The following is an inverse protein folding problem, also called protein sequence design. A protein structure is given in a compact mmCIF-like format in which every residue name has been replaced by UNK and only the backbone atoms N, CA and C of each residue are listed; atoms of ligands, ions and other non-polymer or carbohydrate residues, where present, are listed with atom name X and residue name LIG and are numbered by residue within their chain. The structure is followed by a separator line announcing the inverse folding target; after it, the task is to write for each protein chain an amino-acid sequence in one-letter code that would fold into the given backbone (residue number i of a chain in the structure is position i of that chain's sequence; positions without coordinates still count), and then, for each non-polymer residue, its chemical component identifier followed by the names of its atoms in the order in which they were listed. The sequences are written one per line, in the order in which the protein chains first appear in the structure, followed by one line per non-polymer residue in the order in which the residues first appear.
data_IF_678452505940
#
_entry.id   IF_678452505940
#
_cell.length_a   1.000
_cell.length_b   1.000
_cell.length_c   1.000
_cell.angle_alpha   90.00
_cell.angle_beta   90.00
_cell.angle_gamma   90.00
#
_symmetry.space_group_name_H-M   'P 1'
#
loop_
_entity.id
_entity.type
_entity.pdbx_description
1 polymer ?
#
# COMPACT_ATOMS: atom_id res chain seq x y z
N UNK A 1 19.00 -1.83 8.90
CA UNK A 1 18.12 -0.52 7.55
C UNK A 1 17.78 -1.51 6.53
N UNK A 2 16.15 -1.21 6.77
CA UNK A 2 15.62 -1.63 5.17
C UNK A 2 15.85 -0.88 4.36
N UNK A 3 16.78 -1.29 3.14
CA UNK A 3 17.05 -0.78 2.25
C UNK A 3 16.00 -0.65 1.24
N UNK A 4 15.18 0.84 0.87
CA UNK A 4 14.19 0.90 0.00
C UNK A 4 14.45 0.45 -1.11
N UNK A 5 15.54 -0.26 -1.57
CA UNK A 5 15.94 -0.22 -2.62
C UNK A 5 14.90 -0.66 -4.27
N UNK A 6 14.46 0.31 -5.11
CA UNK A 6 13.57 0.14 -6.02
C UNK A 6 14.23 -1.07 -6.83
N UNK A 7 15.48 -1.25 -7.41
CA UNK A 7 16.30 -2.49 -8.30
C UNK A 7 15.86 -3.62 -7.45
N UNK A 8 16.48 -3.77 -6.63
CA UNK A 8 15.62 -4.90 -5.56
C UNK A 8 14.02 -5.21 -5.46
N UNK A 9 13.37 -4.63 -5.34
CA UNK A 9 11.72 -4.48 -5.53
C UNK A 9 11.29 -4.99 -7.21
N UNK A 10 12.00 -4.28 -7.73
CA UNK A 10 11.82 -4.81 -9.10
C UNK A 10 11.82 -5.76 -9.63
N UNK A 11 13.28 -6.69 -9.07
CA UNK A 11 13.58 -7.94 -9.49
C UNK A 11 12.68 -8.77 -8.50
N UNK A 12 11.35 -8.36 -7.89
CA UNK A 12 10.52 -9.36 -7.59
C UNK A 12 9.47 -9.85 -8.25
N UNK A 13 9.16 -8.67 -9.01
CA UNK A 13 8.13 -8.35 -9.51
C UNK A 13 7.78 -9.07 -11.13
N UNK A 14 6.77 -9.56 -11.95
CA UNK A 14 6.51 -10.16 -12.79
C UNK A 14 6.09 -9.21 -14.08
N UNK A 15 6.54 -8.90 -15.13
CA UNK A 15 5.90 -8.44 -16.26
C UNK A 15 4.28 -8.09 -16.24
N UNK A 16 3.70 -7.00 -15.88
CA UNK A 16 2.36 -6.87 -15.76
C UNK A 16 1.37 -6.78 -14.38
N UNK A 17 2.76 -6.64 -13.57
CA UNK A 17 2.67 -6.27 -12.20
C UNK A 17 1.58 -4.99 -11.84
N UNK A 18 0.11 -5.40 -10.98
CA UNK A 18 -0.67 -4.61 -10.55
C UNK A 18 -0.98 -4.57 -9.06
N UNK A 19 -1.35 -3.93 -8.36
CA UNK A 19 -2.12 -3.67 -7.17
C UNK A 19 -3.22 -2.92 -7.42
N UNK A 20 -3.96 -4.09 -6.89
CA UNK A 20 -5.54 -3.75 -6.86
C UNK A 20 -5.98 -2.89 -5.88
N UNK A 21 -7.23 -2.77 -5.49
CA UNK A 21 -7.57 -2.53 -3.62
C UNK A 21 -9.21 -1.83 -4.26
N UNK A 22 -10.00 -2.32 -3.33
CA UNK A 22 -11.58 -2.10 -3.41
C UNK A 22 -11.67 -0.09 -3.51
N UNK A 23 -12.19 0.23 -4.22
CA UNK A 23 -12.72 1.75 -4.29
C UNK A 23 -11.28 2.30 -5.56
N UNK A 24 -10.63 1.83 -5.42
CA UNK A 24 -9.10 2.31 -6.27
C UNK A 24 -8.91 1.90 -7.97
N UNK A 25 -8.41 2.44 -8.54
CA UNK A 25 -7.94 2.14 -9.87
C UNK A 25 -6.15 0.83 -10.08
N UNK A 26 -6.35 0.34 -10.42
CA UNK A 26 -5.18 -0.56 -10.29
C UNK A 26 -4.19 0.14 -10.74
N UNK A 27 -2.40 -0.13 -10.01
CA UNK A 27 -1.66 0.69 -9.73
C UNK A 27 -0.73 -0.49 -10.39
N UNK A 28 0.21 0.18 -10.85
CA UNK A 28 1.53 -0.39 -11.93
C UNK A 28 2.48 0.28 -10.63
N UNK A 29 3.67 -0.75 -11.06
CA UNK A 29 4.75 -1.05 -10.12
C UNK A 29 5.30 0.54 -9.47
N UNK A 30 5.51 0.89 -10.92
CA UNK A 30 6.12 2.64 -10.37
C UNK A 30 5.49 3.73 -9.41
N UNK A 31 3.93 3.33 -9.87
CA UNK A 31 3.36 4.32 -9.03
C UNK A 31 2.77 3.57 -7.56
N UNK A 32 2.95 2.43 -7.25
CA UNK A 32 2.80 1.51 -5.86
C UNK A 32 3.95 1.55 -5.13
N UNK A 33 5.07 1.54 -5.90
CA UNK A 33 6.46 1.96 -5.25
C UNK A 33 6.82 3.69 -4.85
N UNK A 34 6.24 4.50 -5.83
CA UNK A 34 6.10 5.75 -5.67
C UNK A 34 5.40 6.31 -3.91
N UNK A 35 3.93 5.60 -3.71
CA UNK A 35 3.19 5.56 -2.50
C UNK A 35 3.41 4.96 -1.25
N UNK A 36 4.52 4.08 -2.10
CA UNK A 36 5.30 3.24 -0.45
C UNK A 36 6.62 4.34 -0.26
N UNK A 37 6.99 5.02 -0.75
CA UNK A 37 7.96 5.93 -0.82
C UNK A 37 7.66 7.54 0.07
N UNK A 38 6.82 7.64 -0.49
CA UNK A 38 5.42 9.01 0.18
C UNK A 38 5.27 8.43 1.48
N UNK A 39 4.94 7.07 1.59
CA UNK A 39 4.28 6.85 2.84
C UNK A 39 5.76 6.80 3.95
N UNK A 40 7.05 5.74 3.23
CA UNK A 40 7.67 6.12 4.15
C UNK A 40 9.04 7.21 5.08
N UNK A 41 8.23 8.28 3.95
CA UNK A 41 8.79 9.93 4.26
C UNK A 41 8.14 9.98 5.62
N UNK A 42 6.69 9.74 5.43
CA UNK A 42 5.60 10.73 6.10
C UNK A 42 5.25 10.21 7.62
N UNK A 43 5.69 8.66 7.52
CA UNK A 43 6.22 7.77 8.64
C UNK A 43 7.35 7.35 8.30
N UNK A 44 8.00 7.65 9.31
CA UNK A 44 9.85 7.54 8.95
C UNK A 44 10.05 6.26 9.91
N UNK A 45 9.10 5.45 10.99
CA UNK A 45 9.00 4.33 11.76
C UNK A 45 7.96 3.53 11.36
N UNK A 46 7.55 3.68 9.65
CA UNK A 46 6.35 2.55 9.48
C UNK A 46 6.65 1.38 9.74
N UNK A 47 6.04 0.48 10.13
CA UNK A 47 6.31 -1.15 10.24
C UNK A 47 5.26 -1.63 9.73
N UNK A 48 5.04 -3.03 8.57
CA UNK A 48 4.55 -3.77 8.13
C UNK A 48 4.42 -5.08 8.95
N UNK A 49 3.32 -5.40 9.89
CA UNK A 49 3.31 -6.36 10.67
C UNK A 49 2.99 -7.89 10.05
N UNK A 50 3.97 -8.20 9.19
CA UNK A 50 2.86 -9.07 8.26
C UNK A 50 3.28 -11.01 9.26
N UNK A 51 1.73 -11.55 9.08
CA UNK A 51 1.90 -12.99 9.66
C UNK A 51 0.74 -13.46 8.67
N UNK A 52 0.71 -14.86 9.14
CA UNK A 52 -0.24 -15.47 8.55
C UNK A 52 0.20 -15.61 6.81
N UNK A 53 1.48 -15.68 6.78
CA UNK A 53 1.90 -15.61 5.20
C UNK A 53 1.59 -17.39 4.77
N UNK A 54 1.37 -17.26 3.49
CA UNK A 54 1.04 -18.82 2.93
C UNK A 54 1.14 -18.61 1.47
N UNK A 55 2.24 -19.31 1.31
CA UNK A 55 3.02 -19.24 -0.02
C UNK A 55 2.10 -20.58 -0.68
N UNK A 56 2.37 -20.84 -2.35
CA UNK A 56 1.89 -21.83 -3.34
C UNK A 56 1.97 -21.63 -4.23
N UNK A 57 2.60 -22.49 -5.21
CA UNK A 57 2.87 -22.42 -6.39
C UNK A 57 2.35 -21.13 -7.52
N UNK A 58 1.25 -21.16 -7.21
CA UNK A 58 0.51 -20.17 -8.11
C UNK A 58 -0.05 -18.99 -7.69
N UNK A 59 -0.35 -19.12 -5.96
CA UNK A 59 -0.80 -17.73 -5.31
C UNK A 59 -0.33 -18.04 -4.08
N UNK A 60 -0.35 -16.57 -3.45
CA UNK A 60 0.14 -17.04 -1.87
C UNK A 60 -1.31 -15.61 -1.06
N UNK A 61 -0.96 -15.61 0.45
CA UNK A 61 -1.76 -14.66 1.19
C UNK A 61 -1.05 -14.18 2.46
N UNK A 62 -0.82 -13.08 2.86
CA UNK A 62 -0.40 -12.78 3.67
C UNK A 62 -1.75 -12.00 4.76
N UNK A 63 -1.42 -11.52 6.27
CA UNK A 63 -2.08 -10.51 6.84
C UNK A 63 -1.03 -9.77 7.29
N UNK A 64 -1.64 -8.29 6.95
CA UNK A 64 -0.30 -7.44 7.13
C UNK A 64 -1.18 -5.91 8.09
N UNK A 65 -0.23 -5.84 9.36
CA UNK A 65 -0.94 -4.36 9.84
C UNK A 65 0.30 -3.66 9.67
N UNK A 66 -0.59 -2.42 9.42
CA UNK A 66 0.54 -1.08 9.49
C UNK A 66 0.60 -0.13 10.63
N UNK A 67 1.69 0.23 11.43
CA UNK A 67 1.61 0.41 12.52
C UNK A 67 2.78 2.27 11.99
N UNK A 68 2.69 3.29 12.51
CA UNK A 68 3.87 3.99 12.61
C UNK A 68 3.12 5.56 13.06
N UNK A 69 4.35 6.09 13.09
CA UNK A 69 3.86 7.49 13.22
C UNK A 69 3.96 8.59 12.45
N UNK A 70 2.68 9.27 12.53
CA UNK A 70 2.45 10.77 11.14
C UNK A 70 3.40 11.72 11.37
N UNK A 71 4.92 11.97 10.92
CA UNK A 71 6.05 13.15 11.23
C UNK A 71 6.10 13.90 10.77
N UNK A 72 5.66 13.77 8.88
CA UNK A 72 5.77 14.79 7.77
C UNK A 72 4.50 14.71 6.75
N UNK A 73 4.49 15.34 6.31
CA UNK A 73 3.08 16.11 5.54
C UNK A 73 3.19 14.57 4.53
N UNK A 74 2.14 13.94 4.04
CA UNK A 74 1.76 12.69 2.94
C UNK A 74 1.23 13.45 1.93
N UNK A 75 2.27 13.66 0.56
CA UNK A 75 1.70 14.06 -0.35
C UNK A 75 2.14 12.83 -1.21
N UNK A 76 0.74 12.70 -1.94
CA UNK A 76 0.75 11.31 -2.49
C UNK A 76 0.87 11.63 -4.11
N UNK A 77 1.25 10.70 -4.52
CA UNK A 77 1.73 10.86 -6.28
C UNK A 77 0.60 10.81 -6.94
N UNK A 78 -0.85 10.62 -6.35
CA UNK A 78 -1.54 10.82 -7.09
C UNK A 78 -2.56 12.08 -7.16
N UNK A 79 -2.74 12.49 -8.64
CA UNK A 79 -3.04 14.25 -8.56
C UNK A 79 -4.60 14.30 -7.79
N UNK A 80 -5.29 13.70 -7.61
CA UNK A 80 -6.65 13.63 -7.41
C UNK A 80 -6.68 13.76 -5.55
N UNK A 81 -5.30 13.60 -5.02
CA UNK A 81 -4.84 13.79 -4.03
C UNK A 81 -4.75 14.82 -3.19
N UNK A 82 -5.33 15.44 -1.94
CA UNK A 82 -4.76 16.73 -1.34
C UNK A 82 -3.54 16.35 -0.29
N UNK A 83 -2.63 17.30 0.06
CA UNK A 83 -1.62 17.44 0.48
C UNK A 83 -1.81 17.05 1.93
N UNK A 84 -1.42 15.78 2.89
CA UNK A 84 -2.05 15.54 4.13
C UNK A 84 -1.27 16.03 5.25
N UNK A 85 -1.66 16.84 6.11
CA UNK A 85 -0.93 17.45 7.14
C UNK A 85 -0.52 16.25 8.24
N UNK A 86 1.06 16.30 8.62
CA UNK A 86 1.10 15.80 9.51
C UNK A 86 0.58 15.98 11.17
N UNK A 87 -0.02 15.00 11.61
CA UNK A 87 -0.39 14.89 13.01
C UNK A 87 0.26 14.82 13.95
N UNK A 88 1.32 14.38 13.89
CA UNK A 88 2.00 13.92 15.04
C UNK A 88 1.51 12.56 15.62
N UNK A 89 0.39 11.94 15.77
CA UNK A 89 -0.09 11.06 15.79
C UNK A 89 0.59 9.64 15.54
N UNK A 90 0.42 8.46 16.93
CA UNK A 90 0.58 7.17 16.03
C UNK A 90 -0.54 6.28 15.49
N UNK A 91 -0.46 5.62 14.24
CA UNK A 91 -1.72 5.25 13.98
C UNK A 91 -0.97 3.66 14.24
N UNK A 92 -2.09 3.26 14.79
CA UNK A 92 -2.47 1.53 14.41
C UNK A 92 -3.29 1.18 13.99
N UNK A 93 -3.21 1.10 12.49
CA UNK A 93 -4.48 0.07 11.05
C UNK A 93 -4.91 -0.97 12.04
N UNK A 94 -6.64 -1.40 11.39
CA UNK A 94 -6.81 -2.78 11.43
C UNK A 94 -5.87 -3.65 10.49
N UNK A 95 -5.72 -5.02 10.63
CA UNK A 95 -5.12 -5.74 9.76
C UNK A 95 -5.37 -5.77 8.66
N UNK A 96 -4.97 -5.75 7.39
CA UNK A 96 -5.36 -6.04 5.83
C UNK A 96 -5.32 -7.42 5.43
N UNK A 97 -5.64 -8.26 4.80
CA UNK A 97 -5.41 -9.46 3.75
C UNK A 97 -5.34 -8.85 2.63
N UNK A 98 -4.23 -9.78 2.36
CA UNK A 98 -3.20 -9.26 1.20
C UNK A 98 -3.72 -10.74 0.15
N UNK A 99 -3.77 -10.49 -1.04
CA UNK A 99 -3.70 -12.18 -1.97
C UNK A 99 -2.46 -11.94 -3.05
N UNK A 100 -1.71 -12.59 -3.25
CA UNK A 100 -0.68 -12.61 -4.20
C UNK A 100 -1.24 -13.70 -5.40
N UNK A 101 -0.70 -13.07 -6.60
CA UNK A 101 -0.52 -13.89 -8.00
C UNK A 101 0.43 -14.00 -8.06
N UNK A 102 1.23 -15.41 -8.14
CA UNK A 102 2.80 -15.66 -8.36
C UNK A 102 2.82 -16.45 -10.15
N UNK A 103 3.60 -16.19 -10.78
CA UNK A 103 4.69 -16.46 -12.17
C UNK A 103 5.65 -16.82 -11.98
N UNK A 104 6.07 -17.98 -12.19
CA UNK A 104 7.25 -18.22 -12.14
C UNK A 104 8.43 -17.56 -10.70
N UNK A 105 7.43 -17.64 -10.01
CA UNK A 105 8.23 -17.04 -8.64
C UNK A 105 8.43 -15.66 -8.55
N UNK A 106 7.75 -14.61 -9.26
CA UNK A 106 7.41 -13.59 -9.58
C UNK A 106 6.03 -13.23 -9.28
N UNK A 107 5.83 -11.91 -8.66
CA UNK A 107 4.56 -11.38 -8.55
C UNK A 107 4.16 -10.75 -9.34
N UNK A 108 3.14 -11.24 -9.76
CA UNK A 108 2.56 -10.73 -11.11
C UNK A 108 1.01 -9.70 -10.78
N UNK A 109 0.23 -10.00 -9.25
CA UNK A 109 -0.09 -9.04 -8.26
C UNK A 109 -0.60 -9.03 -7.04
N UNK A 110 -1.15 -8.03 -6.27
CA UNK A 110 -1.07 -7.74 -5.19
C UNK A 110 -2.78 -7.43 -5.05
N UNK A 111 -3.60 -8.01 -4.39
CA UNK A 111 -5.03 -7.65 -4.40
C UNK A 111 -5.32 -7.34 -2.35
N UNK A 112 -5.66 -6.48 -2.41
CA UNK A 112 -6.21 -6.36 -0.77
C UNK A 112 -7.90 -6.89 -1.34
N UNK A 113 -8.09 -7.73 -0.16
CA UNK A 113 -9.40 -8.14 -0.18
C UNK A 113 -10.06 -7.87 1.55
N UNK A 114 -9.61 -6.95 1.99
CA UNK A 114 -10.14 -6.34 3.42
C UNK A 114 -11.05 -5.50 2.63
N UNK A 115 -11.92 -4.79 3.92
CA UNK A 115 -12.93 -4.28 3.94
C UNK A 115 -12.48 -2.40 3.61
N UNK A 116 -13.51 -1.32 3.50
CA UNK A 116 -12.90 -0.06 3.84
C UNK A 116 -12.36 0.31 4.96
N UNK A 117 -11.33 1.39 5.01
CA UNK A 117 -10.03 1.78 6.62
C UNK A 117 -9.34 0.80 6.81
N UNK A 118 -8.66 0.35 6.01
CA UNK A 118 -6.99 -0.64 6.12
C UNK A 118 -6.33 -0.39 5.13
N UNK A 119 -4.96 -0.32 5.56
CA UNK A 119 -3.46 0.02 4.33
C UNK A 119 -3.86 1.45 4.09
N UNK A 120 -3.10 1.96 3.23
CA UNK A 120 -3.23 3.32 2.66
C UNK A 120 -4.63 3.97 2.65
N UNK A 121 -6.25 3.06 2.36
CA UNK A 121 -7.45 3.90 2.87
C UNK A 121 -7.49 4.11 4.27
N UNK A 122 -6.96 2.96 4.92
CA UNK A 122 -7.18 3.50 6.35
C UNK A 122 -6.17 4.75 7.38
N UNK A 123 -5.60 4.94 6.48
CA UNK A 123 -4.42 5.94 6.63
C UNK A 123 -5.68 7.38 6.37
N UNK A 124 -5.91 6.81 5.24
CA UNK A 124 -6.95 8.30 4.64
C UNK A 124 -7.81 8.64 5.01
N UNK A 125 -8.46 7.73 5.83
CA UNK A 125 -9.68 7.44 7.02
C UNK A 125 -9.32 8.04 8.14
N UNK A 126 -8.16 7.68 8.89
CA UNK A 126 -7.88 8.58 10.36
C UNK A 126 -7.89 9.96 9.99
N UNK A 127 -7.19 10.24 8.80
CA UNK A 127 -6.71 11.28 8.42
C UNK A 127 -8.32 12.32 8.27
N UNK A 128 -9.42 11.67 7.77
CA UNK A 128 -10.85 12.33 7.27
C UNK A 128 -10.60 12.43 6.50
N UNK A 129 -9.99 11.79 5.57
CA UNK A 129 -10.09 12.03 4.05
C UNK A 129 -10.71 10.63 3.26
N UNK A 130 -12.00 11.53 2.86
CA UNK A 130 -12.38 10.41 1.97
C UNK A 130 -12.41 10.45 0.22
N UNK A 131 -11.69 9.49 0.12
CA UNK A 131 -11.26 9.00 -1.63
C UNK A 131 -12.69 9.45 -2.26
N UNK A 132 -12.18 10.73 -3.82
CA UNK A 132 -13.32 10.45 -4.57
C UNK A 132 -13.69 9.04 -4.96
N UNK A 133 -15.08 9.43 -5.45
CA UNK A 133 -15.32 7.95 -5.57
C UNK A 133 -14.98 7.96 -6.80
N UNK A 134 -14.49 6.41 -7.44
CA UNK A 134 -14.13 5.63 -8.48
C UNK A 134 -14.70 6.10 -9.62
N UNK A 135 -14.50 6.96 -10.42
CA UNK A 135 -14.53 7.43 -11.25
C UNK A 135 -15.26 8.85 -11.37
N UNK A 136 -14.73 9.91 -11.88
CA UNK A 136 -15.19 10.81 -12.24
C UNK A 136 -13.86 11.24 -13.47
N UNK A 137 -13.43 10.77 -14.20
CA UNK A 137 -12.44 10.97 -15.37
C UNK A 137 -13.73 11.63 -16.75
N UNK A 138 -13.64 12.85 -16.34
CA UNK A 138 -13.99 13.15 -17.33
C UNK A 138 -13.03 13.72 -18.19
#
# INVERSE_FOLDING_TARGET
MDHHDEDLAAEQVGGGFAVDSPGHYPLGFRDFWRSQLALWEAFPDLWNHAHDIHEGFAAGSAIIQLTGTFVRDLDMPWHEFPLIQATGERIVLPPERLEFTLEYGEILSIRNVSPDGVGLLGILAVEGITLPPPGIMG
#
